data_IF_230069387809
#
_entry.id   IF_230069387809
#
_cell.length_a   1.000
_cell.length_b   1.000
_cell.length_c   1.000
_cell.angle_alpha   90.00
_cell.angle_beta   90.00
_cell.angle_gamma   90.00
#
_symmetry.space_group_name_H-M   'P 1'
#
loop_
_entity.id
_entity.type
_entity.pdbx_description
1 polymer ?
#
# COMPACT_ATOMS: atom_id res chain seq x y z
N UNK A 1 43.12 -0.59 -2.46
CA UNK A 1 42.13 -1.29 -2.81
C UNK A 1 41.89 -2.14 -1.51
N UNK A 2 40.86 -2.02 -0.92
CA UNK A 2 40.42 -3.04 0.27
C UNK A 2 39.64 -4.10 -0.50
N UNK A 3 40.52 -5.41 0.38
CA UNK A 3 40.36 -6.73 0.01
C UNK A 3 38.86 -7.41 0.54
N UNK A 4 38.31 -7.44 -0.78
CA UNK A 4 36.83 -7.89 -0.75
C UNK A 4 36.30 -9.29 -0.97
N UNK A 5 37.83 -10.42 -0.63
CA UNK A 5 37.76 -11.58 -0.58
C UNK A 5 37.01 -12.53 0.22
N UNK A 6 36.42 -11.45 1.26
CA UNK A 6 35.68 -12.11 2.54
C UNK A 6 33.97 -11.89 2.21
N UNK A 7 33.49 -10.79 1.54
CA UNK A 7 32.34 -10.18 1.56
C UNK A 7 31.61 -11.50 0.67
N UNK A 8 30.61 -12.28 1.10
CA UNK A 8 29.92 -13.20 0.36
C UNK A 8 29.03 -12.65 -0.93
N UNK A 9 29.22 -13.35 -1.73
CA UNK A 9 28.14 -13.07 -2.92
C UNK A 9 26.58 -12.28 -2.18
N UNK A 10 26.15 -13.55 -1.70
CA UNK A 10 25.07 -13.15 -1.01
C UNK A 10 25.28 -12.65 0.52
N UNK A 11 24.07 -11.84 1.24
CA UNK A 11 24.30 -12.05 2.54
C UNK A 11 22.64 -11.89 3.08
N UNK A 12 22.81 -12.59 4.19
CA UNK A 12 21.01 -12.90 4.78
C UNK A 12 20.96 -12.17 5.71
N UNK A 13 19.48 -11.59 5.53
CA UNK A 13 18.68 -10.43 6.34
C UNK A 13 19.09 -10.69 7.98
N UNK A 14 19.18 -11.76 8.10
CA UNK A 14 19.78 -11.38 9.90
C UNK A 14 20.98 -11.13 10.14
N UNK A 15 21.93 -11.47 9.09
CA UNK A 15 23.04 -11.01 9.38
C UNK A 15 23.41 -9.10 8.81
N UNK A 16 22.62 -8.86 7.72
CA UNK A 16 22.59 -7.46 7.55
C UNK A 16 22.13 -6.53 8.62
N UNK A 17 20.90 -7.09 9.27
CA UNK A 17 20.70 -6.29 10.70
C UNK A 17 21.56 -5.47 10.93
N UNK A 18 22.41 -6.65 11.76
CA UNK A 18 23.77 -6.43 12.68
C UNK A 18 24.87 -5.84 12.20
N UNK A 19 24.22 -4.95 10.93
CA UNK A 19 25.88 -4.08 10.15
C UNK A 19 25.09 -2.39 10.92
N UNK A 20 26.55 -2.32 11.36
CA UNK A 20 26.18 -0.63 11.68
C UNK A 20 25.34 0.60 10.84
N UNK A 21 24.89 1.54 11.02
CA UNK A 21 24.32 2.44 10.30
C UNK A 21 25.46 2.74 9.74
N UNK A 22 25.36 3.60 8.28
CA UNK A 22 26.23 3.67 7.21
C UNK A 22 27.63 2.79 6.95
N UNK A 23 27.70 1.59 7.27
CA UNK A 23 28.76 0.61 6.95
C UNK A 23 28.50 -0.49 5.73
N UNK A 24 27.57 -0.01 5.03
CA UNK A 24 27.32 -0.14 3.84
C UNK A 24 26.39 0.80 3.21
N UNK A 25 26.03 0.45 1.84
CA UNK A 25 24.70 0.92 1.10
C UNK A 25 24.29 -0.10 0.64
N UNK A 26 22.70 0.13 0.81
CA UNK A 26 21.73 -0.56 -0.04
C UNK A 26 21.36 0.11 -0.92
N UNK A 27 21.14 -0.89 -2.22
CA UNK A 27 20.31 -0.45 -3.55
C UNK A 27 19.12 -1.24 -3.78
N UNK A 28 17.93 -0.39 -3.94
CA UNK A 28 17.05 -0.51 -4.19
C UNK A 28 16.14 -0.99 -5.15
N UNK A 29 16.90 -2.41 -6.54
CA UNK A 29 16.27 -2.33 -7.87
C UNK A 29 14.87 -2.54 -7.77
N UNK A 30 14.28 -2.52 -7.38
CA UNK A 30 12.49 -2.41 -7.37
C UNK A 30 11.69 -1.50 -7.62
N UNK A 31 10.32 -1.04 -8.77
CA UNK A 31 9.82 0.03 -9.22
C UNK A 31 10.09 1.20 -8.12
N UNK A 32 9.55 1.96 -8.42
CA UNK A 32 8.98 3.33 -7.79
C UNK A 32 7.73 3.12 -6.97
N UNK A 33 6.72 2.45 -7.20
CA UNK A 33 5.46 2.19 -6.62
C UNK A 33 5.94 1.01 -5.68
N UNK A 34 6.94 0.05 -6.18
CA UNK A 34 7.35 -0.94 -5.34
C UNK A 34 7.88 -0.09 -3.40
N UNK A 35 8.52 0.60 -4.17
CA UNK A 35 9.45 1.67 -3.16
C UNK A 35 8.67 2.40 -1.82
N UNK A 36 6.94 2.45 -2.69
CA UNK A 36 6.50 2.66 -1.76
C UNK A 36 5.91 2.24 -1.11
N UNK A 37 5.98 1.03 -1.04
CA UNK A 37 5.59 0.43 0.29
C UNK A 37 6.96 -0.06 2.01
N UNK A 38 8.18 0.72 1.53
CA UNK A 38 8.94 0.64 2.11
C UNK A 38 10.39 0.33 1.69
N UNK A 39 11.51 1.02 1.93
CA UNK A 39 12.96 0.07 1.46
C UNK A 39 13.91 -0.21 2.57
N UNK A 40 14.87 -0.37 2.65
CA UNK A 40 15.81 -0.69 3.75
C UNK A 40 16.25 0.91 3.92
N UNK A 41 16.85 0.62 5.31
CA UNK A 41 17.40 2.61 5.78
C UNK A 41 18.42 2.89 5.05
N UNK A 42 18.24 4.15 4.57
CA UNK A 42 19.34 4.86 3.78
C UNK A 42 19.49 4.35 2.29
N UNK A 43 18.39 3.33 1.76
CA UNK A 43 18.59 3.01 0.81
C UNK A 43 18.27 3.95 -0.84
N UNK A 44 19.26 3.98 -1.27
CA UNK A 44 18.91 4.10 -3.16
C UNK A 44 18.28 3.54 -4.01
N UNK A 45 17.36 4.07 -4.70
CA UNK A 45 16.63 3.68 -5.88
C UNK A 45 17.58 3.45 -7.07
N UNK A 46 18.11 2.45 -7.75
CA UNK A 46 18.75 2.02 -8.69
C UNK A 46 18.32 1.30 -9.64
N UNK A 47 17.89 1.25 -10.95
CA UNK A 47 16.98 0.01 -11.63
C UNK A 47 17.83 -0.73 -12.70
N UNK A 48 17.58 -1.76 -12.76
CA UNK A 48 18.18 -2.71 -13.46
C UNK A 48 19.14 -2.66 -14.74
N UNK A 49 18.22 -1.21 -15.65
CA UNK A 49 18.90 -0.92 -16.71
C UNK A 49 19.94 0.16 -16.55
N UNK A 50 19.93 0.88 -15.16
CA UNK A 50 20.95 2.08 -15.20
C UNK A 50 21.94 1.14 -14.41
N UNK A 51 21.83 -0.04 -13.33
CA UNK A 51 23.33 -1.32 -13.19
C UNK A 51 23.71 -1.70 -14.51
N UNK A 52 22.97 -2.24 -15.43
CA UNK A 52 23.01 -3.03 -16.66
C UNK A 52 24.19 -2.22 -17.36
N UNK A 53 23.67 -0.68 -17.54
CA UNK A 53 24.57 -0.10 -18.30
C UNK A 53 26.12 0.60 -17.50
N UNK A 54 26.01 -0.01 -15.74
CA UNK A 54 27.48 0.18 -15.68
C UNK A 54 28.74 -1.23 -15.95
N UNK A 55 27.87 -1.77 -15.46
CA UNK A 55 28.64 -3.39 -15.61
C UNK A 55 28.47 -3.41 -17.54
N UNK A 56 27.71 -3.34 -18.39
CA UNK A 56 28.23 -3.54 -19.60
C UNK A 56 28.91 -2.81 -20.26
N UNK A 57 28.91 -1.20 -20.45
CA UNK A 57 29.03 -0.19 -20.96
C UNK A 57 29.98 1.50 -19.77
N UNK A 58 30.48 0.43 -18.67
CA UNK A 58 31.34 1.51 -17.85
C UNK A 58 30.46 2.89 -17.28
N UNK A 59 29.42 3.17 -17.81
CA UNK A 59 28.35 4.25 -17.66
C UNK A 59 28.25 4.52 -16.21
N UNK A 60 28.99 5.63 -15.33
CA UNK A 60 29.10 6.02 -13.81
C UNK A 60 27.65 5.94 -13.39
N UNK A 61 27.57 5.16 -11.73
CA UNK A 61 26.12 6.19 -11.14
C UNK A 61 26.30 6.94 -10.07
N UNK A 62 25.78 8.19 -10.14
CA UNK A 62 26.13 8.86 -9.18
C UNK A 62 25.78 8.53 -8.02
N UNK A 63 25.11 7.82 -8.05
CA UNK A 63 23.98 7.77 -6.77
C UNK A 63 25.04 6.45 -5.97
N UNK A 64 26.03 6.08 -6.47
CA UNK A 64 26.74 4.84 -6.12
C UNK A 64 28.21 5.42 -6.44
N UNK A 65 29.10 6.53 -6.67
CA UNK A 65 30.22 6.87 -6.47
C UNK A 65 30.90 6.91 -5.10
N UNK A 66 30.50 7.96 -4.66
CA UNK A 66 30.76 7.74 -3.42
C UNK A 66 31.15 5.94 -2.54
N UNK A 67 30.24 5.32 -2.78
CA UNK A 67 30.07 4.03 -1.72
C UNK A 67 31.61 3.11 -3.01
N UNK A 68 31.68 4.03 -4.36
CA UNK A 68 32.18 2.66 -5.20
C UNK A 68 33.98 3.36 -4.73
N UNK A 69 34.32 4.41 -4.77
CA UNK A 69 35.42 5.22 -4.50
C UNK A 69 36.43 4.65 -2.68
N UNK A 70 35.08 5.06 -1.94
CA UNK A 70 35.46 4.27 -0.55
C UNK A 70 35.32 2.93 -0.40
N UNK A 71 35.17 2.29 -1.37
CA UNK A 71 35.05 0.86 -0.80
C UNK A 71 34.03 0.18 -0.03
N UNK A 72 33.09 0.57 -0.02
CA UNK A 72 31.74 0.33 1.31
C UNK A 72 31.08 -0.58 0.17
N UNK A 73 31.05 -1.56 1.63
CA UNK A 73 29.80 -2.86 0.52
C UNK A 73 28.69 -2.48 0.09
N UNK A 74 28.41 -2.77 -1.31
CA UNK A 74 26.87 -2.33 -1.81
C UNK A 74 26.21 -3.68 -2.01
N UNK A 75 24.97 -3.45 -1.12
CA UNK A 75 24.19 -4.66 -1.14
C UNK A 75 22.89 -4.43 -2.12
N UNK A 76 22.71 -4.83 -3.29
CA UNK A 76 21.74 -5.28 -4.38
C UNK A 76 20.82 -5.69 -3.77
N UNK A 77 19.30 -5.30 -3.69
CA UNK A 77 18.26 -5.93 -3.50
C UNK A 77 16.92 -5.82 -4.49
N UNK A 78 16.13 -6.53 -4.63
CA UNK A 78 15.06 -7.00 -5.16
C UNK A 78 14.09 -7.52 -4.62
N UNK A 79 12.64 -7.89 -5.41
CA UNK A 79 11.21 -8.13 -4.20
C UNK A 79 12.07 -9.91 -3.69
N UNK A 80 12.57 -10.52 -4.90
CA UNK A 80 13.02 -12.00 -4.59
C UNK A 80 14.05 -12.19 -4.12
N UNK A 81 15.65 -11.81 -4.77
CA UNK A 81 17.01 -12.03 -4.64
C UNK A 81 17.45 -12.23 -5.61
N UNK A 82 16.54 -12.69 -6.69
CA UNK A 82 16.82 -13.23 -7.95
C UNK A 82 17.46 -12.28 -8.94
N UNK A 83 16.91 -11.17 -10.05
CA UNK A 83 17.30 -10.37 -10.13
C UNK A 83 18.60 -9.68 -9.54
N UNK A 84 19.02 -9.37 -8.29
CA UNK A 84 19.72 -8.58 -7.46
C UNK A 84 21.06 -9.32 -7.25
N UNK A 85 21.09 -10.55 -7.25
CA UNK A 85 21.98 -11.75 -7.50
C UNK A 85 22.69 -11.73 -8.55
N UNK A 86 22.40 -11.92 -10.10
CA UNK A 86 22.44 -12.09 -11.03
C UNK A 86 23.10 -10.53 -11.54
N UNK A 87 22.84 -9.22 -10.86
CA UNK A 87 23.27 -8.07 -10.61
C UNK A 87 24.50 -8.09 -10.20
N UNK A 88 24.93 -8.67 -8.99
CA UNK A 88 26.03 -8.39 -8.62
C UNK A 88 27.13 -9.44 -9.03
N UNK A 89 26.52 -10.69 -9.37
CA UNK A 89 27.65 -11.82 -10.17
C UNK A 89 27.73 -11.15 -11.43
N UNK A 90 27.00 -10.23 -12.30
CA UNK A 90 27.75 -10.05 -13.67
C UNK A 90 28.50 -8.42 -13.04
N UNK A 91 28.79 -7.70 -11.94
CA UNK A 91 29.78 -6.61 -11.24
C UNK A 91 30.95 -7.31 -11.14
N UNK A 92 30.81 -8.04 -10.68
CA UNK A 92 31.82 -8.54 -9.85
C UNK A 92 32.68 -9.50 -10.86
N UNK A 93 32.40 -10.10 -11.79
CA UNK A 93 33.12 -10.13 -13.20
C UNK A 93 33.31 -8.69 -13.57
N UNK A 94 32.91 -8.09 -13.94
CA UNK A 94 33.87 -7.09 -14.47
C UNK A 94 34.43 -6.10 -13.40
N UNK A 95 34.92 -6.96 -12.20
CA UNK A 95 36.12 -6.11 -11.05
C UNK A 95 35.41 -5.31 -9.75
N UNK A 96 33.84 -5.18 -9.97
CA UNK A 96 33.53 -4.39 -8.79
C UNK A 96 33.20 -5.70 -7.78
N UNK A 97 33.73 -5.66 -6.86
CA UNK A 97 34.15 -6.69 -5.85
C UNK A 97 33.35 -6.37 -4.40
N UNK A 98 32.56 -4.87 -4.32
CA UNK A 98 32.27 -4.41 -3.07
C UNK A 98 30.44 -4.63 -3.59
N UNK A 99 30.11 -5.38 -3.89
CA UNK A 99 28.73 -5.80 -4.54
C UNK A 99 28.18 -7.11 -4.18
N UNK A 100 26.99 -7.18 -3.38
CA UNK A 100 26.57 -7.97 -3.07
C UNK A 100 24.81 -8.17 -3.14
N UNK A 101 24.08 -9.50 -3.22
CA UNK A 101 22.75 -9.33 -2.83
C UNK A 101 22.35 -9.81 -1.40
N UNK A 102 21.33 -9.49 -1.37
CA UNK A 102 20.16 -9.56 -0.49
C UNK A 102 19.82 -10.67 -0.64
N UNK A 103 19.78 -12.25 -0.21
CA UNK A 103 19.59 -13.07 -0.14
C UNK A 103 17.74 -12.78 0.15
N UNK A 104 17.36 -13.45 -0.71
CA UNK A 104 15.14 -13.84 -0.35
C UNK A 104 15.18 -12.08 -0.65
N UNK A 105 15.76 -11.19 -1.07
CA UNK A 105 14.90 -9.78 -1.69
C UNK A 105 14.72 -9.14 0.05
N UNK A 106 13.51 -8.25 -0.76
CA UNK A 106 13.03 -7.49 0.24
C UNK A 106 12.11 -7.99 1.08
N UNK A 107 11.14 -9.03 1.23
CA UNK A 107 10.20 -9.61 1.85
C UNK A 107 11.24 -10.21 2.82
N UNK A 108 12.09 -11.14 2.86
CA UNK A 108 13.02 -11.64 3.34
C UNK A 108 13.66 -10.81 4.85
N UNK A 109 14.24 -9.60 4.23
CA UNK A 109 14.28 -8.33 4.99
C UNK A 109 13.47 -8.22 5.48
N UNK A 110 12.39 -7.80 5.45
CA UNK A 110 10.86 -7.04 5.75
C UNK A 110 10.60 -7.84 7.24
N UNK A 111 10.38 -9.16 6.88
CA UNK A 111 9.73 -10.19 7.60
C UNK A 111 10.59 -10.38 9.05
N UNK A 112 12.10 -10.55 8.78
CA UNK A 112 13.13 -10.30 9.80
C UNK A 112 13.21 -9.18 10.59
N UNK A 113 12.88 -8.03 10.10
CA UNK A 113 13.09 -6.60 10.63
C UNK A 113 11.35 -6.20 11.58
N UNK A 114 10.13 -6.93 10.92
CA UNK A 114 9.17 -6.54 11.60
C UNK A 114 9.28 -7.46 12.61
N UNK A 115 9.85 -8.72 12.84
CA UNK A 115 9.76 -9.69 13.76
C UNK A 115 10.36 -9.49 14.99
N UNK A 116 11.87 -8.46 14.62
CA UNK A 116 12.28 -8.02 15.48
C UNK A 116 11.71 -6.44 16.59
N UNK A 117 10.94 -5.88 15.49
CA UNK A 117 10.43 -4.70 16.09
C UNK A 117 8.48 -5.20 16.83
N UNK A 118 8.00 -6.47 16.81
CA UNK A 118 6.53 -6.95 16.98
C UNK A 118 6.92 -6.67 18.54
N UNK A 119 8.06 -6.85 18.90
CA UNK A 119 7.67 -7.09 20.79
C UNK A 119 8.00 -5.68 21.49
N UNK A 120 8.40 -4.38 20.61
CA UNK A 120 9.37 -3.26 21.07
C UNK A 120 7.64 -2.58 21.44
N UNK A 121 7.74 -2.44 23.04
CA UNK A 121 6.71 -1.79 23.48
C UNK A 121 7.21 0.26 23.44
N UNK A 122 8.30 0.41 23.86
CA UNK A 122 9.07 1.44 23.57
C UNK A 122 8.34 2.27 21.90
N UNK A 123 8.76 1.56 21.17
CA UNK A 123 8.58 1.53 19.64
C UNK A 123 7.19 2.03 19.35
N UNK A 124 6.12 1.18 19.90
CA UNK A 124 4.62 1.52 20.09
C UNK A 124 4.14 2.55 20.82
N UNK A 125 4.68 3.02 21.56
CA UNK A 125 4.29 4.24 22.83
C UNK A 125 4.49 5.21 21.72
N UNK A 126 5.90 5.41 21.10
CA UNK A 126 6.57 6.23 20.38
C UNK A 126 5.59 6.49 18.73
N UNK A 127 5.35 5.61 18.15
CA UNK A 127 3.94 5.41 16.99
C UNK A 127 3.33 6.04 17.81
N UNK A 128 2.31 5.52 18.61
CA UNK A 128 0.98 6.90 19.35
C UNK A 128 0.97 8.07 19.36
N UNK A 129 2.31 8.20 20.02
CA UNK A 129 2.70 9.69 20.32
C UNK A 129 2.68 10.24 19.26
N UNK A 130 3.63 10.25 18.49
CA UNK A 130 3.58 10.40 16.82
C UNK A 130 2.14 10.61 16.23
N UNK A 131 1.38 9.86 16.07
CA UNK A 131 0.26 9.72 15.47
C UNK A 131 -0.73 10.45 16.23
N UNK A 132 -0.95 11.17 17.88
CA UNK A 132 -1.46 11.96 18.12
C UNK A 132 -1.17 13.28 18.37
N UNK A 133 0.29 13.30 18.30
CA UNK A 133 0.74 14.35 18.24
C UNK A 133 1.08 15.20 16.74
N UNK A 134 2.11 14.76 15.76
CA UNK A 134 2.93 14.81 14.89
C UNK A 134 1.66 14.66 13.98
N UNK A 135 1.05 13.71 13.59
CA UNK A 135 0.31 13.84 12.56
C UNK A 135 -1.19 13.95 12.88
N UNK A 136 -1.90 14.46 14.43
CA UNK A 136 -3.04 14.73 14.71
C UNK A 136 -3.33 15.61 13.87
N UNK A 137 -3.05 16.53 13.06
CA UNK A 137 -3.95 17.47 12.20
C UNK A 137 -4.02 16.61 10.75
N UNK A 138 -3.22 15.92 10.19
CA UNK A 138 -3.22 15.34 8.89
C UNK A 138 -4.00 13.80 8.69
N UNK A 139 -3.69 13.21 9.91
CA UNK A 139 -4.40 11.94 9.71
C UNK A 139 -5.66 11.37 10.62
N UNK A 140 -5.37 11.90 12.05
CA UNK A 140 -6.55 12.11 13.21
C UNK A 140 -8.21 13.42 12.85
N UNK A 141 -7.26 14.39 12.97
CA UNK A 141 -8.36 15.15 12.45
C UNK A 141 -9.25 14.89 11.06
N UNK A 142 -8.48 14.49 9.88
CA UNK A 142 -9.26 14.34 8.91
C UNK A 142 -9.71 12.93 8.82
N UNK A 143 -9.46 12.16 9.76
CA UNK A 143 -10.38 11.16 9.79
C UNK A 143 -11.82 11.37 10.66
N UNK A 144 -11.86 11.98 11.54
CA UNK A 144 -12.82 12.79 12.54
C UNK A 144 -13.70 13.23 11.88
N UNK A 145 -13.05 14.20 10.59
CA UNK A 145 -13.61 15.00 9.70
C UNK A 145 -14.52 14.19 8.85
N UNK A 146 -14.10 13.24 8.31
CA UNK A 146 -14.70 11.96 7.57
C UNK A 146 -15.75 11.49 7.95
N UNK A 147 -15.62 11.44 9.20
CA UNK A 147 -16.69 10.54 10.02
C UNK A 147 -17.96 10.98 10.27
N UNK A 148 -17.65 12.61 10.74
CA UNK A 148 -18.88 13.37 10.79
C UNK A 148 -19.53 13.42 9.88
N UNK A 149 -18.69 14.47 8.81
CA UNK A 149 -19.23 15.12 7.34
C UNK A 149 -20.12 13.66 6.43
N UNK A 150 -19.91 12.68 6.85
CA UNK A 150 -20.52 11.31 5.94
C UNK A 150 -21.30 10.63 6.97
N UNK A 151 -21.61 10.73 8.34
CA UNK A 151 -21.93 10.06 8.78
C UNK A 151 -21.73 8.72 9.10
N UNK A 152 -20.68 7.99 9.52
CA UNK A 152 -19.81 6.90 8.75
C UNK A 152 -20.38 6.26 10.15
N UNK A 153 -20.16 6.50 11.46
CA UNK A 153 -20.02 5.56 12.56
C UNK A 153 -21.38 6.20 13.43
N UNK A 154 -22.34 5.41 13.90
CA UNK A 154 -23.46 5.69 14.42
C UNK A 154 -23.29 4.81 15.79
N UNK A 155 -24.02 5.63 16.85
CA UNK A 155 -24.54 5.02 18.11
C UNK A 155 -24.63 3.35 18.23
N UNK A 156 -23.72 2.46 18.87
CA UNK A 156 -24.39 0.99 18.42
C UNK A 156 -24.13 0.31 17.46
N UNK A 157 -23.49 0.84 16.97
CA UNK A 157 -22.50 0.24 15.61
C UNK A 157 -21.36 -0.61 16.47
N UNK A 158 -21.44 -1.50 15.02
CA UNK A 158 -20.52 -2.94 15.30
C UNK A 158 -19.34 -2.68 14.43
N UNK A 159 -18.20 -2.66 13.86
CA UNK A 159 -17.74 -1.99 12.51
C UNK A 159 -16.67 -3.15 12.88
N UNK A 160 -16.52 -3.85 11.16
CA UNK A 160 -15.67 -4.63 10.74
C UNK A 160 -14.45 -4.09 10.04
N UNK A 161 -13.29 -3.51 10.39
CA UNK A 161 -12.41 -3.10 10.43
C UNK A 161 -11.31 -3.95 8.84
N UNK A 162 -11.38 -3.85 7.82
CA UNK A 162 -10.46 -4.66 7.13
C UNK A 162 -9.27 -4.65 6.97
N UNK A 163 -8.61 -5.50 7.41
CA UNK A 163 -7.16 -5.79 7.25
C UNK A 163 -6.75 -6.06 6.10
N UNK A 164 -5.66 -5.65 5.27
CA UNK A 164 -5.49 -6.27 4.06
C UNK A 164 -3.89 -6.37 3.89
N UNK A 165 -3.00 -6.02 5.25
CA UNK A 165 -1.98 -5.87 5.72
C UNK A 165 -1.05 -5.14 5.15
N UNK A 166 -2.06 -3.64 4.14
CA UNK A 166 -0.88 -2.69 3.65
C UNK A 166 -1.04 -1.69 4.88
N UNK A 167 0.05 -0.57 4.37
CA UNK A 167 -0.32 0.57 4.98
C UNK A 167 -1.43 1.50 5.73
N UNK A 168 -2.11 1.16 4.70
CA UNK A 168 -3.20 2.52 4.80
C UNK A 168 -4.62 1.29 5.45
N UNK A 169 -4.47 -0.25 5.76
CA UNK A 169 -5.69 -1.26 6.42
C UNK A 169 -5.25 -0.60 7.70
N UNK A 170 -3.48 -0.96 8.12
CA UNK A 170 -3.27 -1.05 9.43
C UNK A 170 -3.39 0.55 9.92
N UNK A 171 -2.95 1.43 9.15
CA UNK A 171 -3.33 2.84 10.03
C UNK A 171 -4.69 3.24 9.92
N UNK A 172 -5.01 2.55 9.52
CA UNK A 172 -7.02 2.68 9.38
C UNK A 172 -7.92 2.04 10.93
N UNK A 173 -7.19 0.85 10.89
CA UNK A 173 -7.31 0.27 12.62
C UNK A 173 -6.75 1.08 13.72
N UNK A 174 -5.63 2.09 13.70
CA UNK A 174 -4.96 2.57 14.81
C UNK A 174 -5.97 3.70 14.69
N UNK A 175 -6.13 4.25 13.28
CA UNK A 175 -7.13 5.90 13.65
C UNK A 175 -8.72 5.21 14.18
N UNK A 176 -9.58 4.31 14.20
CA UNK A 176 -10.39 3.88 14.77
C UNK A 176 -10.19 3.36 16.23
N UNK A 177 -8.97 2.68 16.58
CA UNK A 177 -8.60 2.88 18.17
C UNK A 177 -8.66 3.94 18.73
N UNK A 178 -8.17 4.92 18.18
CA UNK A 178 -7.84 6.36 18.32
C UNK A 178 -9.71 6.82 18.49
N UNK A 179 -10.17 7.09 17.64
CA UNK A 179 -11.53 7.32 17.71
C UNK A 179 -12.49 6.83 18.94
N UNK A 180 -12.26 4.88 19.04
CA UNK A 180 -12.70 4.69 20.06
C UNK A 180 -12.27 4.98 21.47
N UNK A 181 -11.23 5.38 22.03
CA UNK A 181 -10.80 6.21 22.71
C UNK A 181 -10.97 7.43 23.13
N UNK A 182 -11.63 8.38 22.31
CA UNK A 182 -12.19 9.62 22.21
C UNK A 182 -13.78 10.13 22.16
N UNK A 183 -14.54 8.54 21.76
CA UNK A 183 -15.64 8.79 20.97
C UNK A 183 -16.31 9.26 22.39
N UNK A 184 -17.47 10.10 22.35
CA UNK A 184 -19.27 10.47 22.56
C UNK A 184 -19.78 9.66 22.88
N UNK A 185 -20.14 8.31 21.94
CA UNK A 185 -21.25 7.37 22.23
C UNK A 185 -21.02 6.30 22.01
N UNK A 186 -21.08 4.76 22.79
CA UNK A 186 -20.39 3.66 22.66
C UNK A 186 -20.74 3.06 20.80
N UNK A 187 -19.32 2.55 20.35
CA UNK A 187 -19.51 1.47 18.99
C UNK A 187 -18.45 0.71 19.38
N UNK A 188 -18.44 -0.69 18.52
CA UNK A 188 -17.54 -1.39 19.03
C UNK A 188 -16.75 -1.91 17.47
N UNK A 189 -15.53 -2.41 18.09
CA UNK A 189 -14.46 -2.58 16.97
C UNK A 189 -14.02 -3.89 16.57
N UNK A 190 -14.33 -4.18 15.65
CA UNK A 190 -13.67 -5.78 15.45
C UNK A 190 -12.84 -6.04 14.09
N UNK A 191 -11.54 -6.35 14.20
CA UNK A 191 -10.60 -6.37 13.22
C UNK A 191 -10.32 -8.20 12.96
N UNK A 192 -10.17 -7.84 11.37
CA UNK A 192 -10.52 -8.65 10.74
C UNK A 192 -9.31 -8.79 9.71
N UNK A 193 -8.76 -10.33 9.72
CA UNK A 193 -7.66 -10.24 8.35
C UNK A 193 -7.89 -11.16 7.50
N UNK A 194 -8.55 -10.95 6.09
CA UNK A 194 -9.12 -12.21 5.03
C UNK A 194 -7.93 -12.22 4.86
N UNK A 195 -7.27 -13.83 4.74
CA UNK A 195 -6.00 -14.77 4.13
C UNK A 195 -7.00 -15.17 3.15
N UNK A 196 -6.46 -15.00 1.83
CA UNK A 196 -6.71 -15.55 0.68
C UNK A 196 -5.73 -16.61 0.04
N UNK A 197 -4.70 -16.98 0.97
CA UNK A 197 -3.71 -17.99 0.94
C UNK A 197 -2.19 -17.28 0.94
N UNK A 198 -2.16 -16.47 1.89
CA UNK A 198 -0.77 -15.49 1.80
C UNK A 198 0.65 -16.72 2.14
N UNK A 199 1.60 -16.18 1.18
CA UNK A 199 3.18 -17.24 1.65
C UNK A 199 3.03 -16.70 3.19
N UNK A 200 4.12 -17.57 3.90
CA UNK A 200 4.32 -17.55 5.13
C UNK A 200 5.08 -16.17 5.72
N UNK A 201 5.87 -15.10 4.43
CA UNK A 201 6.57 -14.19 4.67
C UNK A 201 5.42 -13.07 4.82
N UNK A 202 4.36 -12.71 3.84
CA UNK A 202 3.34 -12.21 3.72
C UNK A 202 2.80 -11.95 5.25
N UNK A 203 2.52 -13.48 5.95
CA UNK A 203 1.15 -13.38 6.71
C UNK A 203 1.92 -13.25 8.08
N UNK A 204 3.24 -13.50 8.13
CA UNK A 204 4.03 -13.18 9.37
C UNK A 204 4.30 -11.70 9.85
N UNK A 205 4.53 -10.88 8.31
CA UNK A 205 4.40 -9.52 7.79
C UNK A 205 3.68 -8.80 9.11
N UNK A 206 1.77 -8.89 8.29
CA UNK A 206 1.34 -8.05 8.71
C UNK A 206 0.87 -8.89 10.02
N UNK A 207 1.71 -9.96 10.85
CA UNK A 207 0.97 -10.47 12.31
C UNK A 207 2.12 -9.54 13.24
N UNK A 208 3.02 -9.56 12.79
CA UNK A 208 4.07 -8.84 13.55
C UNK A 208 3.97 -7.19 13.49
N UNK A 209 3.43 -6.60 12.08
CA UNK A 209 2.84 -5.07 12.14
C UNK A 209 2.32 -5.28 13.13
N UNK A 210 1.14 -5.88 13.11
CA UNK A 210 -0.29 -5.98 13.93
C UNK A 210 -0.08 -5.67 15.63
N UNK A 211 1.10 -6.83 15.57
CA UNK A 211 1.48 -7.11 17.45
C UNK A 211 2.34 -5.57 17.89
N UNK A 212 2.80 -5.31 16.58
CA UNK A 212 4.16 -4.08 17.24
C UNK A 212 2.89 -2.91 17.28
N UNK A 213 1.55 -2.35 16.33
CA UNK A 213 0.53 -1.66 16.52
C UNK A 213 -0.10 -1.95 17.47
N UNK A 214 -0.29 -3.03 18.25
CA UNK A 214 -0.64 -3.51 19.40
C UNK A 214 -2.59 -3.71 18.70
N UNK A 215 -3.10 -4.35 17.43
CA UNK A 215 -4.41 -4.41 17.02
C UNK A 215 -4.29 -5.54 16.97
N UNK A 216 -5.74 -6.38 17.48
CA UNK A 216 -6.73 -7.37 17.85
C UNK A 216 -6.45 -7.75 16.59
N UNK A 217 -6.03 -8.58 15.44
CA UNK A 217 -6.18 -9.15 14.28
C UNK A 217 -7.12 -10.78 14.47
N UNK A 218 -8.25 -11.02 14.25
CA UNK A 218 -8.84 -12.20 13.98
C UNK A 218 -8.87 -12.35 12.10
N UNK A 219 -7.79 -13.64 12.14
CA UNK A 219 -7.69 -14.19 10.98
C UNK A 219 -8.71 -15.27 10.42
N UNK A 220 -9.19 -15.26 9.22
CA UNK A 220 -9.76 -15.90 8.59
C UNK A 220 -9.41 -16.27 7.23
N UNK A 221 -9.06 -17.90 6.62
CA UNK A 221 -9.03 -18.35 5.61
C UNK A 221 -9.82 -18.09 4.41
N UNK A 222 -9.71 -18.19 3.45
CA UNK A 222 -10.20 -18.47 2.03
C UNK A 222 -9.21 -19.02 0.82
N UNK A 223 -9.87 -20.07 -0.15
CA UNK A 223 -9.10 -20.17 -1.03
C UNK A 223 -9.05 -19.89 -2.14
N UNK A 224 -9.56 -18.34 -2.03
CA UNK A 224 -9.59 -18.14 -3.72
C UNK A 224 -8.81 -17.67 -4.10
N UNK A 225 -7.53 -17.72 -4.04
CA UNK A 225 -6.33 -17.54 -5.17
C UNK A 225 -6.32 -18.69 -5.73
N UNK A 226 -6.79 -19.82 -4.91
CA UNK A 226 -6.63 -21.51 -5.41
C UNK A 226 -7.95 -21.40 -7.06
N UNK A 227 -9.03 -20.73 -6.54
CA UNK A 227 -10.35 -20.33 -7.12
C UNK A 227 -10.20 -19.38 -8.40
N UNK A 228 -9.07 -18.53 -8.01
CA UNK A 228 -9.45 -17.49 -9.40
C UNK A 228 -7.74 -17.85 -10.36
N UNK A 229 -7.07 -18.80 -9.75
CA UNK A 229 -5.55 -19.36 -10.73
C UNK A 229 -5.73 -19.67 -11.93
N UNK A 230 -6.85 -21.01 -12.37
CA UNK A 230 -6.82 -21.22 -13.41
C UNK A 230 -7.84 -20.04 -14.71
N UNK A 231 -8.50 -18.38 -13.91
CA UNK A 231 -8.50 -17.56 -14.97
C UNK A 231 -8.06 -16.54 -15.40
N UNK A 232 -8.08 -16.73 -16.87
CA UNK A 232 -7.23 -15.85 -17.64
C UNK A 232 -8.17 -14.63 -18.08
N UNK A 233 -9.65 -14.76 -17.79
CA UNK A 233 -10.34 -13.09 -17.91
C UNK A 233 -9.79 -12.35 -16.55
N UNK A 234 -9.26 -11.27 -16.63
CA UNK A 234 -9.65 -10.37 -15.04
C UNK A 234 -9.86 -11.05 -13.83
N UNK A 235 -8.81 -12.12 -13.57
CA UNK A 235 -8.18 -12.94 -11.80
C UNK A 235 -8.58 -11.57 -11.13
N UNK A 236 -7.69 -10.29 -11.64
CA UNK A 236 -7.92 -8.97 -9.99
C UNK A 236 -9.70 -8.91 -9.68
N UNK A 237 -10.17 -8.34 -10.69
CA UNK A 237 -11.11 -8.28 -10.78
C UNK A 237 -12.44 -9.37 -10.20
N UNK A 238 -12.43 -10.25 -10.53
CA UNK A 238 -12.82 -11.48 -9.92
C UNK A 238 -12.13 -11.52 -8.26
N UNK A 239 -11.24 -11.92 -8.26
CA UNK A 239 -10.18 -11.97 -6.69
C UNK A 239 -10.90 -10.72 -5.64
N UNK A 240 -11.14 -9.53 -5.79
CA UNK A 240 -11.84 -8.41 -5.76
C UNK A 240 -12.87 -8.32 -5.68
N UNK A 241 -13.94 -8.96 -6.08
CA UNK A 241 -15.52 -9.13 -5.87
C UNK A 241 -15.60 -10.09 -4.93
N UNK A 242 -15.10 -11.54 -5.19
CA UNK A 242 -14.93 -12.47 -3.85
C UNK A 242 -14.65 -12.43 -2.79
N UNK A 243 -13.23 -11.47 -2.40
CA UNK A 243 -12.80 -11.06 -1.23
C UNK A 243 -13.74 -10.30 -0.48
N UNK A 244 -14.52 -9.23 -1.29
CA UNK A 244 -15.58 -8.13 -0.89
C UNK A 244 -16.86 -9.38 -0.20
N UNK A 245 -17.77 -10.48 -0.72
CA UNK A 245 -18.81 -11.19 -0.63
C UNK A 245 -17.67 -12.19 0.68
N UNK A 246 -16.91 -12.19 0.92
CA UNK A 246 -16.13 -12.93 2.13
C UNK A 246 -16.34 -12.59 3.40
N UNK A 247 -15.78 -11.20 3.16
CA UNK A 247 -15.89 -10.00 4.26
C UNK A 247 -17.01 -9.54 4.87
N UNK A 248 -17.91 -9.57 3.74
CA UNK A 248 -19.63 -8.91 4.38
C UNK A 248 -20.11 -9.86 4.99
N UNK A 249 -19.74 -11.49 4.26
CA UNK A 249 -20.35 -12.87 5.28
C UNK A 249 -19.77 -13.21 6.60
N UNK A 250 -18.27 -12.78 6.31
CA UNK A 250 -17.63 -13.06 8.17
C UNK A 250 -18.31 -11.75 9.15
N UNK A 251 -17.94 -10.74 8.25
CA UNK A 251 -18.86 -9.68 9.66
C UNK A 251 -20.20 -9.88 10.13
N UNK A 252 -20.85 -10.33 9.14
CA UNK A 252 -22.22 -10.00 9.08
C UNK A 252 -22.50 -11.60 10.44
N UNK A 253 -22.06 -12.73 10.35
CA UNK A 253 -21.39 -14.00 11.01
C UNK A 253 -20.82 -13.68 12.27
N UNK A 254 -20.58 -12.09 12.85
CA UNK A 254 -19.88 -11.70 13.55
C UNK A 254 -20.79 -10.69 14.62
N UNK A 255 -21.98 -10.49 14.16
CA UNK A 255 -22.81 -9.12 14.18
C UNK A 255 -22.32 -8.20 13.93
N UNK A 256 -21.51 -8.02 12.97
CA UNK A 256 -21.07 -6.45 12.52
C UNK A 256 -22.12 -5.96 12.06
N UNK A 257 -22.66 -4.65 11.71
CA UNK A 257 -23.53 -3.77 10.96
C UNK A 257 -22.88 -3.55 9.65
N UNK A 258 -21.25 -2.50 10.06
CA UNK A 258 -20.54 -2.13 8.94
C UNK A 258 -19.22 -2.78 8.40
N UNK A 259 -18.92 -2.73 7.76
CA UNK A 259 -17.68 -2.93 7.31
C UNK A 259 -16.77 -1.65 6.71
N UNK A 260 -15.22 -1.72 7.43
CA UNK A 260 -14.53 -0.12 7.29
C UNK A 260 -13.01 -0.82 6.17
N UNK A 261 -12.96 -0.11 5.18
CA UNK A 261 -12.03 -0.47 3.89
C UNK A 261 -10.85 1.21 4.00
N UNK A 262 -9.73 0.63 3.87
CA UNK A 262 -8.95 1.89 3.96
C UNK A 262 -8.50 2.21 2.42
N UNK A 263 -9.90 2.65 1.91
CA UNK A 263 -9.32 3.66 0.63
C UNK A 263 -9.20 5.15 0.90
N UNK A 264 -8.57 6.01 0.85
CA UNK A 264 -8.08 7.24 0.63
C UNK A 264 -8.37 8.22 -0.33
N UNK A 265 -7.95 9.61 -0.30
CA UNK A 265 -8.85 10.45 -0.92
C UNK A 265 -8.04 10.48 -2.20
N UNK A 266 -6.80 9.82 -2.08
CA UNK A 266 -6.12 9.46 -3.53
C UNK A 266 -6.73 8.74 -4.81
N UNK A 267 -7.00 7.48 -3.77
CA UNK A 267 -7.92 6.84 -4.56
C UNK A 267 -8.90 7.34 -5.21
N UNK A 268 -9.98 8.36 -4.16
CA UNK A 268 -11.13 8.35 -4.95
C UNK A 268 -10.78 9.41 -5.84
N UNK A 269 -9.86 10.07 -6.55
CA UNK A 269 -9.46 11.41 -6.90
C UNK A 269 -9.36 10.33 -8.86
N UNK A 270 -8.51 9.28 -8.32
CA UNK A 270 -7.78 8.60 -9.40
C UNK A 270 -9.27 7.45 -9.63
N UNK A 271 -10.17 7.17 -8.53
CA UNK A 271 -11.51 6.36 -9.21
C UNK A 271 -12.36 7.47 -10.31
N UNK A 272 -12.12 8.45 -9.90
CA UNK A 272 -13.12 9.70 -10.85
C UNK A 272 -12.66 9.77 -12.40
N UNK A 273 -11.22 10.06 -12.33
CA UNK A 273 -10.37 10.22 -13.24
C UNK A 273 -10.79 8.85 -14.28
N UNK A 274 -10.05 7.31 -13.84
CA UNK A 274 -10.66 6.30 -14.53
C UNK A 274 -12.21 6.40 -14.47
N UNK A 275 -12.95 6.71 -14.17
CA UNK A 275 -14.56 6.33 -14.71
C UNK A 275 -14.25 7.40 -15.74
N UNK A 276 -13.88 8.69 -15.68
CA UNK A 276 -14.04 9.25 -16.98
C UNK A 276 -13.38 9.09 -18.38
N UNK A 277 -12.15 8.49 -17.71
CA UNK A 277 -11.34 8.35 -19.41
C UNK A 277 -11.09 6.84 -19.67
N UNK A 278 -12.01 5.98 -18.81
CA UNK A 278 -11.52 4.24 -19.56
C UNK A 278 -13.47 4.18 -19.59
N UNK A 279 -14.29 4.61 -18.91
CA UNK A 279 -15.64 4.22 -18.92
C UNK A 279 -16.59 4.99 -19.13
N UNK A 280 -16.03 6.56 -19.67
CA UNK A 280 -17.15 7.35 -19.96
C UNK A 280 -18.17 7.79 -18.96
N UNK A 281 -18.13 7.45 -17.38
CA UNK A 281 -18.79 7.90 -16.34
C UNK A 281 -18.41 8.83 -15.58
N UNK A 282 -18.82 9.48 -14.98
CA UNK A 282 -18.62 10.61 -14.39
C UNK A 282 -19.36 10.27 -12.77
N UNK A 283 -18.65 9.35 -11.75
CA UNK A 283 -18.98 9.18 -10.75
C UNK A 283 -17.60 9.09 -9.38
N UNK A 284 -17.90 9.10 -8.62
CA UNK A 284 -16.99 8.96 -7.46
C UNK A 284 -16.80 7.72 -6.59
N UNK A 285 -16.27 7.44 -6.23
CA UNK A 285 -15.99 6.14 -5.21
C UNK A 285 -16.69 7.03 -3.75
N UNK A 286 -18.01 6.12 -3.55
CA UNK A 286 -18.56 6.90 -2.49
C UNK A 286 -17.97 6.32 -0.43
N UNK A 287 -17.94 7.68 -0.29
CA UNK A 287 -17.80 7.55 1.12
C UNK A 287 -18.51 6.10 2.28
N UNK A 288 -19.77 5.88 1.92
CA UNK A 288 -20.71 5.29 2.47
C UNK A 288 -21.78 5.00 1.53
N UNK A 289 -21.70 3.05 1.64
CA UNK A 289 -22.57 2.15 0.73
C UNK A 289 -23.41 1.07 1.77
N UNK A 290 -24.77 1.21 1.19
CA UNK A 290 -25.50 0.54 1.86
C UNK A 290 -25.16 -0.80 0.81
N UNK A 291 -25.00 -2.24 1.32
CA UNK A 291 -25.15 -3.53 0.46
C UNK A 291 -26.56 -4.03 -0.02
N UNK A 292 -26.06 -4.30 -1.23
CA UNK A 292 -27.17 -4.97 -2.05
C UNK A 292 -27.90 -6.46 -1.67
N UNK A 293 -26.84 -7.20 -1.25
CA UNK A 293 -26.82 -8.30 -1.19
C UNK A 293 -26.22 -8.69 0.24
N UNK A 294 -26.42 -7.64 1.17
CA UNK A 294 -26.05 -8.14 2.39
C UNK A 294 -26.93 -7.13 3.05
N UNK A 295 -28.42 -7.21 3.55
CA UNK A 295 -29.38 -6.89 4.42
C UNK A 295 -28.94 -6.38 5.67
N UNK A 296 -29.03 -4.99 5.75
CA UNK A 296 -28.28 -3.95 7.01
C UNK A 296 -26.69 -3.78 7.04
N UNK A 297 -26.40 -4.13 6.54
CA UNK A 297 -24.92 -4.21 6.22
C UNK A 297 -24.36 -3.00 5.38
N UNK A 298 -23.63 -1.77 5.62
CA UNK A 298 -23.00 -0.95 5.47
C UNK A 298 -21.66 -0.77 5.29
N UNK A 299 -20.88 -0.08 3.74
CA UNK A 299 -19.12 -0.25 3.79
C UNK A 299 -19.34 1.00 3.57
N UNK A 300 -18.31 1.28 4.93
CA UNK A 300 -17.35 2.76 5.16
C UNK A 300 -16.29 3.09 4.56
N UNK A 301 -15.85 4.26 4.28
CA UNK A 301 -14.44 4.23 3.64
C UNK A 301 -13.96 6.05 4.77
N UNK A 302 -13.51 5.50 5.76
CA UNK A 302 -13.24 6.41 6.95
C UNK A 302 -11.91 7.43 6.64
N UNK A 303 -11.04 6.79 5.67
CA UNK A 303 -10.14 7.65 5.43
C UNK A 303 -10.72 8.78 3.94
N UNK A 304 -11.18 8.35 3.70
CA UNK A 304 -11.46 9.37 2.94
C UNK A 304 -10.85 10.75 2.26
N UNK A 305 -10.63 11.54 3.58
CA UNK A 305 -10.27 12.84 3.35
C UNK A 305 -8.60 13.17 3.56
N UNK A 306 -8.56 11.50 3.59
CA UNK A 306 -6.17 11.58 4.21
C UNK A 306 -5.70 11.55 2.87
N UNK A 307 -4.56 11.99 2.51
CA UNK A 307 -3.41 11.92 1.62
C UNK A 307 -2.64 11.04 1.49
N UNK A 308 -2.58 9.89 0.40
CA UNK A 308 -1.36 8.98 0.34
C UNK A 308 -0.19 9.20 1.04
N UNK A 309 0.60 10.68 0.72
CA UNK A 309 1.56 11.15 1.47
C UNK A 309 1.64 11.58 2.69
N UNK A 310 0.84 11.39 3.67
CA UNK A 310 0.64 11.49 4.71
C UNK A 310 0.80 10.44 5.59
N UNK A 311 -0.11 9.24 4.76
CA UNK A 311 0.09 7.85 5.55
C UNK A 311 1.29 7.37 4.66
N UNK A 312 2.30 7.54 4.15
CA UNK A 312 3.48 7.60 3.52
C UNK A 312 4.52 7.90 4.66
N UNK A 313 4.19 8.74 5.04
CA UNK A 313 5.18 10.05 6.30
C UNK A 313 5.10 9.36 7.52
N UNK A 314 3.91 9.09 7.94
CA UNK A 314 3.51 8.27 9.25
C UNK A 314 4.20 6.66 8.96
N UNK A 315 4.04 6.05 7.71
CA UNK A 315 4.48 4.69 7.82
C UNK A 315 6.38 4.52 7.98
N UNK A 316 6.90 5.71 7.58
CA UNK A 316 8.08 6.05 7.55
C UNK A 316 8.95 6.27 8.51
N UNK A 317 8.08 7.52 9.54
CA UNK A 317 8.40 7.45 10.66
C UNK A 317 7.98 6.75 11.79
N UNK A 318 7.35 5.74 11.58
CA UNK A 318 6.72 4.43 12.42
C UNK A 318 8.02 3.22 11.69
N UNK A 319 8.65 3.82 10.87
CA UNK A 319 9.39 2.65 10.26
C UNK A 319 8.97 1.13 10.15
N UNK A 320 7.96 0.90 9.30
CA UNK A 320 6.94 0.53 9.18
C UNK A 320 7.19 -0.30 7.49
N UNK A 321 6.76 -1.93 7.39
CA UNK A 321 7.44 -2.18 6.48
C UNK A 321 6.58 -3.21 5.69
N UNK A 322 5.81 -2.95 4.65
CA UNK A 322 5.00 -3.64 4.06
C UNK A 322 5.76 -4.02 2.66
N UNK A 323 4.38 -5.47 2.20
CA UNK A 323 4.67 -5.87 0.79
C UNK A 323 3.63 -5.56 -0.35
N UNK A 324 3.87 -5.24 -1.50
CA UNK A 324 3.18 -4.32 -2.23
C UNK A 324 1.93 -4.99 -2.65
N UNK A 325 2.23 -6.87 -2.76
CA UNK A 325 1.34 -7.50 -2.97
C UNK A 325 0.97 -8.88 -2.31
N UNK A 326 0.25 -9.30 -1.33
CA UNK A 326 0.42 -10.30 -0.85
C UNK A 326 -0.22 -11.59 -1.48
N UNK A 327 -0.41 -11.34 -2.83
CA UNK A 327 -0.68 -12.22 -3.83
C UNK A 327 -0.01 -13.45 -3.94
N UNK A 328 -0.31 -14.91 -4.48
CA UNK A 328 0.75 -16.16 -4.57
C UNK A 328 1.16 -15.59 -6.37
N UNK A 329 0.45 -15.46 -6.79
CA UNK A 329 0.66 -15.36 -8.61
C UNK A 329 1.08 -13.57 -8.83
N UNK A 330 1.87 -13.63 -8.06
CA UNK A 330 2.83 -11.82 -8.42
C UNK A 330 4.11 -12.33 -9.84
N UNK A 331 4.12 -13.41 -10.01
CA UNK A 331 5.04 -13.23 -11.20
C UNK A 331 4.45 -13.55 -12.49
N UNK A 332 2.85 -13.89 -12.45
CA UNK A 332 1.72 -13.48 -13.46
C UNK A 332 1.18 -12.28 -13.71
N UNK A 333 0.82 -11.70 -12.04
CA UNK A 333 0.29 -10.58 -11.98
C UNK A 333 0.77 -9.14 -12.78
N UNK A 334 -0.22 -8.49 -14.05
CA UNK A 334 0.40 -7.31 -14.65
C UNK A 334 0.49 -6.15 -14.32
N UNK A 335 -0.15 -6.27 -12.80
CA UNK A 335 -0.09 -5.27 -11.82
C UNK A 335 1.43 -5.24 -11.12
N UNK A 336 2.13 -6.49 -10.82
CA UNK A 336 3.26 -6.68 -9.85
C UNK A 336 4.24 -7.21 -10.76
N UNK A 337 4.71 -7.08 -12.03
CA UNK A 337 5.53 -7.82 -13.17
C UNK A 337 6.75 -7.06 -12.34
N UNK A 338 8.01 -8.12 -12.34
CA UNK A 338 9.39 -7.28 -11.74
C UNK A 338 10.01 -6.68 -12.75
N UNK A 339 9.61 -6.67 -14.27
CA UNK A 339 10.38 -5.36 -14.89
C UNK A 339 9.25 -4.09 -15.18
N UNK A 340 8.80 -3.86 -13.90
CA UNK A 340 8.38 -2.19 -13.54
C UNK A 340 7.21 -2.01 -15.05
N UNK A 341 6.80 -2.97 -15.96
CA UNK A 341 5.86 -2.75 -16.52
C UNK A 341 4.28 -3.02 -16.23
N UNK A 342 4.02 -2.07 -15.09
CA UNK A 342 2.34 -2.29 -14.84
C UNK A 342 1.69 -1.68 -15.74
N UNK A 343 0.96 -2.64 -16.80
CA UNK A 343 -0.43 -1.89 -16.84
C UNK A 343 -1.92 -1.65 -16.69
N UNK A 344 -1.20 -1.05 -15.30
CA UNK A 344 -2.39 -0.96 -14.13
C UNK A 344 -2.98 0.53 -15.03
N UNK A 345 -4.12 0.42 -14.77
CA UNK A 345 -4.61 2.50 -15.41
C UNK A 345 -4.50 2.93 -14.46
N UNK A 346 -4.35 2.75 -13.23
CA UNK A 346 -4.53 3.21 -11.67
C UNK A 346 -3.14 3.90 -11.88
N UNK A 347 -2.08 3.12 -12.32
CA UNK A 347 -0.48 3.90 -11.81
C UNK A 347 -0.42 4.77 -13.25
N UNK A 348 -1.34 4.53 -14.49
CA UNK A 348 -0.98 5.69 -15.10
C UNK A 348 -1.91 6.56 -14.99
N UNK A 349 -3.03 6.75 -14.35
CA UNK A 349 -4.06 7.72 -13.74
C UNK A 349 -3.38 8.35 -12.71
N UNK A 350 -2.68 8.31 -11.75
CA UNK A 350 -1.50 8.64 -10.96
C UNK A 350 -0.54 9.22 -11.80
N UNK A 351 -0.04 8.79 -12.90
CA UNK A 351 1.21 9.35 -13.36
C UNK A 351 0.17 11.26 -13.74
N UNK A 352 -0.62 10.58 -15.11
CA UNK A 352 -1.31 11.76 -15.45
C UNK A 352 -1.52 13.28 -14.34
N UNK A 353 -2.26 12.43 -12.79
CA UNK A 353 -2.32 13.63 -11.99
C UNK A 353 -1.49 14.52 -11.73
N UNK A 354 -0.22 13.50 -11.37
CA UNK A 354 0.69 13.73 -11.02
C UNK A 354 1.32 15.33 -12.45
N UNK A 355 1.44 14.85 -13.22
CA UNK A 355 1.84 15.83 -14.29
C UNK A 355 1.12 17.01 -14.62
N UNK A 356 -0.25 16.94 -14.37
CA UNK A 356 -1.15 17.62 -14.44
C UNK A 356 -1.15 18.93 -12.76
N UNK A 357 -0.30 18.26 -11.88
CA UNK A 357 -0.35 19.52 -10.74
C UNK A 357 0.54 19.68 -11.03
N UNK A 358 1.56 19.88 -12.09
CA UNK A 358 2.83 20.50 -12.22
C UNK A 358 2.43 21.97 -12.50
N UNK A 359 1.72 22.20 -13.34
CA UNK A 359 0.61 23.43 -14.00
C UNK A 359 -0.68 24.18 -13.24
N UNK A 360 -1.39 22.31 -12.55
CA UNK A 360 -2.33 23.11 -11.70
C UNK A 360 -2.14 22.69 -10.84
N UNK A 361 -1.47 23.68 -9.56
CA UNK A 361 -1.30 23.38 -8.16
C UNK A 361 -2.83 22.20 -7.56
N UNK A 362 -3.62 22.97 -7.89
CA UNK A 362 -5.38 22.41 -7.52
C UNK A 362 -5.80 21.56 -8.00
N UNK A 363 -5.42 20.71 -8.91
CA UNK A 363 -6.19 19.64 -10.03
C UNK A 363 -6.72 18.67 -9.06
N UNK A 364 -5.97 18.03 -8.14
CA UNK A 364 -5.98 17.25 -7.23
C UNK A 364 -7.71 17.53 -6.61
N UNK A 365 -7.81 18.71 -5.93
CA UNK A 365 -9.26 19.25 -5.25
C UNK A 365 -10.36 20.16 -6.31
N UNK A 366 -9.98 20.18 -7.57
CA UNK A 366 -11.02 20.04 -8.27
C UNK A 366 -11.41 18.70 -8.93
N UNK A 367 -10.59 17.67 -9.28
CA UNK A 367 -11.41 16.56 -9.69
C UNK A 367 -12.15 16.29 -8.04
N UNK A 368 -11.89 15.95 -7.13
CA UNK A 368 -12.58 15.58 -5.96
C UNK A 368 -14.25 16.85 -6.16
N UNK A 369 -13.60 18.07 -6.10
CA UNK A 369 -14.89 18.99 -5.65
C UNK A 369 -15.88 18.79 -7.32
N UNK A 370 -15.66 18.64 -7.72
CA UNK A 370 -16.24 18.44 -9.19
C UNK A 370 -17.36 17.67 -8.74
N UNK A 371 -17.22 16.66 -8.01
CA UNK A 371 -18.01 15.22 -7.73
C UNK A 371 -19.06 16.42 -6.61
N UNK A 372 -18.89 16.99 -6.09
CA UNK A 372 -19.61 18.11 -5.15
C UNK A 372 -20.86 19.36 -5.66
N UNK A 373 -20.40 19.61 -6.80
CA UNK A 373 -20.79 20.82 -7.45
C UNK A 373 -21.39 20.14 -8.68
N UNK A 374 -21.88 19.27 -9.18
CA UNK A 374 -22.65 19.07 -10.83
C UNK A 374 -23.48 19.48 -10.67
N UNK A 375 -23.76 20.82 -12.24
CA UNK A 375 -24.71 21.16 -12.06
C UNK A 375 -25.47 20.64 -13.34
N UNK A 376 -26.54 19.79 -12.71
CA UNK A 376 -27.57 19.14 -13.63
C UNK A 376 -28.49 19.60 -14.60
N UNK A 377 -28.61 20.69 -14.87
CA UNK A 377 -29.12 21.74 -15.89
C UNK A 377 -27.98 21.58 -17.03
N UNK A 378 -26.73 21.55 -16.90
CA UNK A 378 -25.48 21.80 -18.01
C UNK A 378 -25.29 20.05 -17.91
N UNK A 379 -25.85 19.10 -17.65
CA UNK A 379 -24.80 17.79 -18.24
C UNK A 379 -26.32 16.98 -19.57
N UNK A 380 -26.07 16.53 -19.89
CA UNK A 380 -26.75 15.63 -21.19
C UNK A 380 -27.74 14.70 -20.85
N UNK A 381 -27.30 14.27 -19.56
CA UNK A 381 -27.60 13.49 -18.95
C UNK A 381 -27.43 12.40 -18.23
N UNK A 382 -28.06 11.90 -17.13
CA UNK A 382 -27.89 11.17 -15.69
C UNK A 382 -28.41 10.11 -15.44
N UNK A 383 -28.48 9.94 -14.67
CA UNK A 383 -29.03 8.34 -13.75
C UNK A 383 -29.23 8.26 -12.42
N UNK A 384 -30.67 8.44 -11.92
CA UNK A 384 -30.80 8.27 -10.93
C UNK A 384 -31.18 6.66 -10.32
N UNK A 385 -30.91 5.78 -9.65
CA UNK A 385 -31.86 4.78 -9.56
C UNK A 385 -31.82 3.46 -10.81
N UNK A 386 -30.76 3.63 -11.76
CA UNK A 386 -30.60 2.84 -12.69
C UNK A 386 -31.82 3.52 -13.98
N UNK A 387 -32.48 4.59 -13.85
CA UNK A 387 -33.22 5.49 -14.40
C UNK A 387 -32.40 6.39 -15.19
N UNK A 388 -32.40 6.15 -16.96
CA UNK A 388 -31.87 7.65 -17.26
C UNK A 388 -32.84 8.81 -17.50
N UNK A 389 -31.81 10.06 -17.42
CA UNK A 389 -32.94 11.24 -17.62
C UNK A 389 -32.01 11.86 -18.14
N UNK A 390 -32.64 12.45 -19.48
CA UNK A 390 -32.04 13.39 -20.48
C UNK A 390 -32.79 14.96 -20.57
N UNK A 391 -31.50 15.98 -20.49
CA UNK A 391 -32.11 17.53 -20.31
C UNK A 391 -32.91 17.69 -21.57
N UNK A 392 -33.16 17.06 -22.21
CA UNK A 392 -34.90 17.18 -23.38
C UNK A 392 -36.25 16.99 -22.16
N UNK A 393 -36.00 16.23 -20.71
CA UNK A 393 -37.48 16.34 -20.09
C UNK A 393 -37.81 17.62 -19.29
N UNK A 394 -36.17 18.86 -19.46
CA UNK A 394 -36.52 20.27 -18.38
C UNK A 394 -36.54 20.97 -19.56
N UNK A 395 -36.62 21.20 -21.02
CA UNK A 395 -36.33 21.60 -21.86
C UNK A 395 -37.55 22.58 -22.48
#
# INVERSE_FOLDING_TARGET
MKDYTELPIEINAERLIQFPAGSYLAVDMRDEYSCGYGMLDGAVRVGEDELRALWENGEPLPALAQAMEEGIPIVLYCKYGRISLDAAEALREKGYGNFCSLKGGYGVWALEESRRAAADEERRNEIEKALRKTFRHDLIGRFEKAVVQYNLVEEGDRIAICISGGKDSMLMAKLFQELKRHNKFPFELFFVCMDPGYSPENRGIIENNARLLGIPIEFFETEIFDAVYNIEKSPCYLCARMRRGYLYRFAKDHGCNKIALGHHYDDVIETILMGMLYSGQYQAMMPKLRSTNFEGMELIRPMYLIREKDIIRWRDSAGLHFLQCACKFTDNCSSCAEDGTSNSKRLETKKLIAALKETVPQVESNIFRATENVVLNKVLGYKIHGVKHSFLEDY
#
